data_IF_110166142825
#
_entry.id   IF_110166142825
#
_cell.length_a   1.000
_cell.length_b   1.000
_cell.length_c   1.000
_cell.angle_alpha   90.00
_cell.angle_beta   90.00
_cell.angle_gamma   90.00
#
_symmetry.space_group_name_H-M   'P 1'
#
loop_
_entity.id
_entity.type
_entity.pdbx_description
1 polymer ?
#
# COMPACT_ATOMS: atom_id res chain seq x y z
N UNK A 1 -12.45 -19.04 1.11
CA UNK A 1 -11.33 -17.79 1.12
C UNK A 1 -10.25 -18.05 1.96
N UNK A 2 -8.47 -18.73 1.55
CA UNK A 2 -8.12 -18.85 2.57
C UNK A 2 -6.79 -17.56 2.59
N UNK A 3 -7.07 -16.74 3.85
CA UNK A 3 -6.46 -15.58 4.02
C UNK A 3 -5.25 -15.99 4.30
N UNK A 4 -4.08 -15.72 3.02
CA UNK A 4 -2.92 -15.58 2.96
C UNK A 4 -2.26 -15.12 4.09
N UNK A 5 -1.86 -15.37 5.45
CA UNK A 5 -1.01 -14.74 6.76
C UNK A 5 0.02 -14.15 6.14
N UNK A 6 0.77 -12.76 6.00
CA UNK A 6 2.05 -12.96 6.27
C UNK A 6 2.84 -13.35 6.78
N UNK A 7 3.89 -14.19 6.58
CA UNK A 7 5.16 -14.57 8.00
C UNK A 7 5.41 -13.22 8.56
N UNK A 8 5.30 -13.51 10.16
CA UNK A 8 5.92 -12.09 10.71
C UNK A 8 7.50 -12.48 10.70
N UNK A 9 7.98 -10.94 10.34
CA UNK A 9 9.47 -11.00 10.18
C UNK A 9 9.62 -10.50 12.14
N UNK A 10 11.57 -10.62 12.00
CA UNK A 10 11.46 -10.07 12.68
C UNK A 10 11.34 -8.85 13.30
N UNK A 11 11.40 -7.82 12.11
CA UNK A 11 10.97 -6.22 12.23
C UNK A 11 9.63 -6.33 12.60
N UNK A 12 8.33 -7.17 12.03
CA UNK A 12 7.35 -6.65 12.82
C UNK A 12 6.85 -7.45 14.08
N UNK A 13 7.87 -7.67 14.69
CA UNK A 13 7.86 -8.12 16.04
C UNK A 13 8.38 -7.08 17.25
N UNK A 14 9.68 -6.47 16.75
CA UNK A 14 10.24 -5.15 17.08
C UNK A 14 9.02 -4.21 16.71
N UNK A 15 8.55 -3.56 16.12
CA UNK A 15 7.06 -2.29 15.73
C UNK A 15 6.13 -2.79 16.55
N UNK A 16 5.95 -3.74 16.91
CA UNK A 16 4.79 -3.95 17.98
C UNK A 16 5.06 -3.97 19.38
N UNK A 17 6.47 -4.63 19.78
CA UNK A 17 6.88 -4.30 20.85
C UNK A 17 7.33 -2.47 21.50
N UNK A 18 7.40 -1.87 19.97
CA UNK A 18 7.70 -0.54 20.31
C UNK A 18 6.76 0.04 20.34
N UNK A 19 5.52 -0.09 19.70
CA UNK A 19 4.43 0.65 19.53
C UNK A 19 3.60 0.49 21.27
N UNK A 20 3.83 -0.90 21.42
CA UNK A 20 3.44 -1.10 23.20
C UNK A 20 4.18 -0.25 24.42
N UNK A 21 5.50 0.25 23.95
CA UNK A 21 6.25 0.88 24.95
C UNK A 21 5.88 2.45 24.64
N UNK A 22 5.27 2.52 23.72
CA UNK A 22 5.19 4.15 23.27
C UNK A 22 3.81 4.33 23.70
N UNK A 23 3.03 3.19 23.95
CA UNK A 23 1.17 3.70 24.65
C UNK A 23 1.62 3.72 26.32
N UNK A 24 3.01 3.32 26.67
CA UNK A 24 2.67 2.83 28.05
C UNK A 24 3.79 4.08 28.59
N UNK A 25 4.84 4.95 27.82
CA UNK A 25 5.33 5.88 27.91
C UNK A 25 4.63 7.31 27.45
N UNK A 26 3.13 7.30 26.88
CA UNK A 26 2.52 8.57 26.54
C UNK A 26 1.21 8.42 28.02
N UNK A 27 1.69 7.14 28.83
CA UNK A 27 0.48 7.48 30.17
C UNK A 27 1.61 7.79 31.12
N UNK A 28 2.46 8.50 30.91
CA UNK A 28 3.61 9.29 32.00
C UNK A 28 3.39 10.23 31.94
N UNK A 29 3.77 11.29 32.55
CA UNK A 29 4.26 12.36 32.81
C UNK A 29 5.99 12.87 32.31
N UNK A 30 6.07 12.99 31.28
CA UNK A 30 7.57 13.56 31.19
C UNK A 30 8.78 11.87 31.38
N UNK A 31 8.17 11.09 30.66
CA UNK A 31 8.85 10.20 30.58
C UNK A 31 10.43 10.15 30.29
N UNK A 32 11.15 9.38 30.44
CA UNK A 32 12.64 9.00 30.64
C UNK A 32 12.99 7.86 29.21
N UNK A 33 12.80 8.13 28.37
CA UNK A 33 12.88 7.29 26.95
C UNK A 33 14.38 7.04 27.24
N UNK A 34 15.15 6.75 26.90
CA UNK A 34 16.12 6.38 26.84
C UNK A 34 16.44 5.49 28.16
N UNK A 35 16.28 5.60 29.02
CA UNK A 35 16.17 4.64 30.10
C UNK A 35 14.98 3.31 30.11
N UNK A 36 14.21 3.63 29.85
CA UNK A 36 13.10 2.32 29.29
C UNK A 36 13.60 2.30 28.04
N UNK A 37 14.12 2.35 27.25
CA UNK A 37 14.48 1.61 25.81
C UNK A 37 15.97 0.26 26.30
N UNK A 38 16.69 1.15 27.43
CA UNK A 38 17.62 0.09 27.84
C UNK A 38 17.46 -1.24 28.35
N UNK A 39 16.20 -0.96 29.53
CA UNK A 39 16.20 -1.98 30.51
C UNK A 39 14.96 -2.56 29.81
N UNK A 40 14.37 -2.37 28.65
CA UNK A 40 12.88 -3.28 27.65
C UNK A 40 14.18 -3.72 26.82
N UNK A 41 15.57 -3.38 26.28
CA UNK A 41 16.37 -3.94 25.15
C UNK A 41 15.61 -3.33 23.68
N UNK A 42 15.45 -2.04 24.01
CA UNK A 42 14.57 -1.42 22.63
C UNK A 42 15.50 -0.72 21.97
N UNK A 43 15.34 -0.84 20.24
CA UNK A 43 16.11 0.11 19.58
C UNK A 43 15.73 1.95 20.14
N UNK A 44 16.67 2.35 20.59
CA UNK A 44 16.05 4.02 21.68
C UNK A 44 15.90 4.80 20.38
N UNK A 45 16.46 5.15 19.50
CA UNK A 45 16.25 5.90 18.34
C UNK A 45 15.33 5.67 17.78
N UNK A 46 14.62 4.49 16.98
CA UNK A 46 13.01 4.25 16.54
C UNK A 46 11.85 4.17 17.96
N UNK A 47 12.08 4.03 18.96
CA UNK A 47 11.58 4.50 20.05
C UNK A 47 11.20 5.73 20.43
N UNK A 48 12.67 6.51 20.28
CA UNK A 48 11.90 7.69 20.38
C UNK A 48 11.46 8.39 18.77
N UNK A 49 11.95 8.29 18.02
CA UNK A 49 10.78 8.75 16.43
C UNK A 49 9.86 8.51 17.20
N UNK A 50 9.09 6.89 17.57
CA UNK A 50 7.87 6.39 17.69
C UNK A 50 7.11 7.19 18.34
N UNK A 51 7.95 7.75 19.73
CA UNK A 51 7.33 8.38 20.68
C UNK A 51 6.82 9.94 20.58
N UNK A 52 7.85 10.56 19.72
CA UNK A 52 6.93 11.51 18.68
C UNK A 52 6.06 11.44 18.02
N UNK A 53 5.50 10.54 17.25
CA UNK A 53 4.56 10.54 16.09
C UNK A 53 5.14 9.50 14.90
N UNK A 54 6.51 9.87 14.72
CA UNK A 54 7.32 9.27 13.70
C UNK A 54 6.51 7.99 12.95
N UNK A 55 6.68 8.21 11.89
CA UNK A 55 6.33 7.25 10.65
C UNK A 55 7.75 5.86 10.67
N UNK A 56 7.35 4.32 10.74
CA UNK A 56 7.80 3.56 10.68
C UNK A 56 8.41 3.12 9.38
N UNK A 57 9.56 1.90 8.90
CA UNK A 57 9.42 1.67 7.72
C UNK A 57 8.44 1.47 6.43
N UNK A 58 7.31 1.04 7.38
CA UNK A 58 6.51 0.59 6.83
C UNK A 58 5.18 1.47 6.63
N UNK A 59 5.08 2.55 7.44
CA UNK A 59 3.89 3.76 7.52
C UNK A 59 4.65 4.73 6.89
N UNK A 60 5.94 5.08 6.64
CA UNK A 60 6.51 6.03 5.82
C UNK A 60 5.79 6.03 4.51
N UNK A 61 4.86 7.32 4.50
CA UNK A 61 4.62 7.82 2.96
C UNK A 61 5.25 7.57 2.32
N UNK A 62 5.31 6.97 0.96
CA UNK A 62 5.86 7.11 -0.22
C UNK A 62 6.37 8.35 -0.34
N UNK A 63 7.54 8.64 -0.57
CA UNK A 63 8.23 10.24 -1.10
C UNK A 63 7.74 10.98 -2.27
N UNK A 64 7.46 9.70 -3.27
CA UNK A 64 7.17 10.12 -4.71
C UNK A 64 5.97 9.83 -4.87
N UNK A 65 4.90 10.72 -3.74
CA UNK A 65 3.64 10.35 -3.94
C UNK A 65 2.72 11.73 -4.45
N UNK A 66 2.43 11.77 -5.90
CA UNK A 66 2.03 12.69 -7.20
C UNK A 66 1.17 13.75 -6.88
N UNK A 67 0.13 11.85 -6.79
CA UNK A 67 -1.24 12.65 -6.45
C UNK A 67 -1.76 12.93 -5.26
N UNK A 68 -2.43 13.88 -5.09
CA UNK A 68 -3.24 14.28 -3.73
C UNK A 68 -4.26 13.20 -3.33
N UNK A 69 -4.80 13.02 -2.07
CA UNK A 69 -5.74 11.71 -1.78
C UNK A 69 -7.26 12.08 -2.34
N UNK A 70 -7.41 12.40 -2.55
CA UNK A 70 -8.54 13.21 -3.79
C UNK A 70 -8.36 12.28 -5.13
N UNK A 71 -7.24 12.84 -5.82
CA UNK A 71 -7.03 12.20 -6.89
C UNK A 71 -6.69 10.23 -6.87
N UNK A 72 -5.95 10.41 -5.73
CA UNK A 72 -5.86 8.78 -5.79
C UNK A 72 -6.82 7.88 -5.78
N UNK A 73 -8.14 8.83 -5.06
CA UNK A 73 -9.62 8.06 -4.58
C UNK A 73 -10.05 7.87 -6.44
N UNK A 74 -10.01 9.28 -7.09
CA UNK A 74 -10.28 9.12 -7.91
C UNK A 74 -9.85 8.25 -9.48
N UNK A 75 -8.56 8.62 -9.01
CA UNK A 75 -7.45 7.36 -10.20
C UNK A 75 -8.27 5.63 -9.91
N UNK A 76 -8.32 5.54 -8.27
CA UNK A 76 -9.07 4.27 -8.01
C UNK A 76 -10.51 3.65 -8.67
N UNK A 77 -11.01 4.84 -8.55
CA UNK A 77 -12.82 4.61 -8.94
C UNK A 77 -12.88 4.40 -10.77
N UNK A 78 -11.39 5.24 -11.14
CA UNK A 78 -11.44 5.10 -12.38
C UNK A 78 -11.14 3.32 -12.86
N UNK A 79 -9.82 2.96 -12.25
CA UNK A 79 -9.87 1.34 -12.64
C UNK A 79 -11.01 0.54 -12.37
N UNK A 80 -11.28 0.83 -10.74
CA UNK A 80 -12.59 -0.23 -10.52
C UNK A 80 -13.79 -0.39 -12.03
N UNK A 81 -13.98 1.24 -12.60
CA UNK A 81 -14.81 1.15 -13.75
C UNK A 81 -15.05 0.11 -14.81
N UNK A 82 -13.41 0.47 -15.09
CA UNK A 82 -12.38 -0.44 -16.16
C UNK A 82 -12.59 -2.09 -15.70
N UNK A 83 -12.20 -2.34 -14.31
CA UNK A 83 -11.96 -3.68 -14.14
C UNK A 83 -13.41 -4.46 -14.30
N UNK A 84 -14.76 -3.60 -14.24
CA UNK A 84 -15.78 -3.58 -14.33
C UNK A 84 -16.19 -3.73 -15.59
N UNK A 85 -15.61 -3.36 -16.74
CA UNK A 85 -16.00 -3.21 -18.04
C UNK A 85 -15.24 -4.09 -19.27
N UNK A 86 -13.81 -4.44 -18.62
CA UNK A 86 -12.99 -5.24 -19.26
C UNK A 86 -12.25 -6.44 -19.04
N UNK A 87 -11.33 -6.63 -19.81
CA UNK A 87 -10.37 -8.05 -20.04
C UNK A 87 -9.08 -7.70 -19.10
N UNK A 88 -9.17 -6.86 -17.82
CA UNK A 88 -8.13 -6.12 -17.37
C UNK A 88 -6.87 -5.33 -17.44
N UNK A 89 -6.91 -4.81 -16.16
CA UNK A 89 -5.98 -3.32 -15.88
C UNK A 89 -4.90 -3.26 -17.19
N UNK A 90 -4.68 -2.14 -18.16
CA UNK A 90 -3.34 -2.18 -18.72
C UNK A 90 -3.20 -0.80 -18.13
N UNK A 91 -1.40 -0.90 -17.61
CA UNK A 91 -0.84 0.02 -16.98
C UNK A 91 -0.75 1.86 -17.56
N UNK A 92 -0.52 1.52 -19.01
CA UNK A 92 -0.86 2.70 -19.81
C UNK A 92 -1.72 3.53 -19.81
N UNK A 93 -2.83 3.14 -19.62
CA UNK A 93 -4.28 3.83 -19.50
C UNK A 93 -4.03 4.68 -18.20
N UNK A 94 -3.83 4.07 -16.74
CA UNK A 94 -3.61 4.33 -15.52
C UNK A 94 -2.33 5.01 -15.44
N UNK A 95 -1.75 5.14 -16.09
CA UNK A 95 -0.33 6.55 -16.65
C UNK A 95 -1.15 7.59 -16.76
N UNK A 96 -2.01 7.33 -18.21
CA UNK A 96 -2.24 8.48 -18.84
C UNK A 96 -3.57 9.43 -17.96
N UNK A 97 -4.48 8.42 -17.46
CA UNK A 97 -5.23 8.79 -16.60
C UNK A 97 -5.39 10.01 -15.14
N UNK A 98 -3.98 9.22 -14.64
CA UNK A 98 -3.20 9.95 -13.22
C UNK A 98 -2.15 11.36 -14.05
N UNK A 99 -1.40 11.50 -15.07
CA UNK A 99 -1.27 12.95 -15.93
C UNK A 99 -2.21 13.55 -16.42
N UNK A 100 -3.33 13.44 -16.91
CA UNK A 100 -4.76 13.91 -16.72
C UNK A 100 -5.16 14.55 -15.70
N UNK A 101 -5.40 13.84 -14.35
CA UNK A 101 -5.58 14.45 -13.26
C UNK A 101 -4.50 15.42 -12.65
N UNK A 102 -3.08 15.18 -12.92
CA UNK A 102 -1.89 16.13 -12.84
C UNK A 102 -1.94 17.30 -13.48
N UNK A 103 -2.22 16.98 -14.58
CA UNK A 103 -2.96 18.80 -15.42
C UNK A 103 -3.52 19.14 -15.54
N UNK A 104 -4.94 19.09 -14.97
CA UNK A 104 -6.13 19.38 -14.13
C UNK A 104 -5.52 20.50 -13.14
N UNK A 105 -4.64 19.96 -12.13
CA UNK A 105 -4.58 20.85 -10.50
C UNK A 105 -3.55 21.92 -11.66
N UNK A 106 -2.71 21.78 -12.53
CA UNK A 106 -1.42 22.62 -12.76
C UNK A 106 -1.72 24.15 -13.45
N UNK A 107 -2.31 24.84 -12.02
CA UNK A 107 -2.44 26.26 -12.47
C UNK A 107 -1.13 26.68 -13.23
N UNK A 108 -0.55 26.73 -14.66
CA UNK A 108 0.11 27.40 -15.00
C UNK A 108 1.50 28.09 -14.67
N UNK A 109 2.84 27.86 -14.21
CA UNK A 109 4.05 28.61 -14.35
C UNK A 109 5.22 27.47 -14.92
N UNK A 110 4.98 26.11 -14.99
CA UNK A 110 6.15 24.80 -15.16
C UNK A 110 5.78 24.05 -15.86
N UNK A 111 6.73 23.51 -15.96
CA UNK A 111 6.60 22.07 -17.23
C UNK A 111 5.81 20.62 -16.31
N UNK A 112 5.06 20.20 -17.05
CA UNK A 112 3.64 19.14 -16.86
C UNK A 112 4.75 18.18 -16.40
N UNK A 113 3.81 18.06 -14.35
CA UNK A 113 4.02 17.33 -13.86
C UNK A 113 3.54 15.53 -14.11
N UNK A 114 4.45 15.07 -14.82
CA UNK A 114 4.40 13.23 -15.73
C UNK A 114 4.76 12.62 -14.36
N UNK A 115 3.75 11.16 -14.23
CA UNK A 115 4.16 10.33 -13.64
C UNK A 115 5.62 9.43 -14.03
N UNK A 116 6.41 8.78 -13.80
CA UNK A 116 7.20 7.92 -13.77
C UNK A 116 6.78 6.48 -14.14
N UNK A 117 8.15 6.04 -15.55
CA UNK A 117 7.45 4.27 -15.95
C UNK A 117 7.24 3.35 -14.60
N UNK A 118 7.86 3.55 -13.52
CA UNK A 118 7.74 2.62 -12.35
C UNK A 118 6.72 3.08 -11.43
N UNK A 119 6.45 4.45 -11.72
CA UNK A 119 5.34 4.89 -10.55
C UNK A 119 3.71 3.70 -10.64
N UNK A 120 3.19 3.68 -11.88
CA UNK A 120 1.95 2.98 -11.88
C UNK A 120 1.95 1.67 -11.26
N UNK A 121 3.67 0.65 -11.38
CA UNK A 121 3.46 -0.56 -10.82
C UNK A 121 3.60 -0.38 -9.72
N UNK A 122 4.64 0.93 -8.59
CA UNK A 122 4.71 0.68 -7.44
C UNK A 122 3.32 1.52 -6.53
N UNK A 123 2.45 2.38 -7.41
CA UNK A 123 0.85 2.60 -7.23
C UNK A 123 0.20 1.29 -6.83
N UNK A 124 0.02 0.22 -7.97
CA UNK A 124 -0.77 -0.85 -7.92
C UNK A 124 -0.26 -1.68 -6.70
N UNK A 125 1.22 -1.88 -6.58
CA UNK A 125 1.58 -2.82 -5.48
C UNK A 125 0.92 -2.27 -3.89
N UNK A 126 1.16 -0.29 -3.70
CA UNK A 126 0.44 -0.24 -2.57
C UNK A 126 -0.84 -0.61 -2.04
N UNK A 127 -1.79 -0.27 -3.17
CA UNK A 127 -3.20 -0.70 -2.98
C UNK A 127 -3.20 -2.35 -3.26
N UNK A 128 -3.67 -2.75 -1.70
CA UNK A 128 -4.11 -4.03 -1.59
C UNK A 128 -5.29 -4.87 -2.43
N UNK A 129 -5.72 -4.36 -3.13
CA UNK A 129 -7.04 -4.74 -4.33
C UNK A 129 -6.11 -4.85 -5.33
N UNK A 130 -5.21 -4.06 -5.66
CA UNK A 130 -4.45 -4.54 -7.40
C UNK A 130 -2.95 -5.53 -6.65
N UNK A 131 -2.87 -6.11 -5.91
CA UNK A 131 -1.52 -6.46 -5.61
C UNK A 131 -1.57 -7.57 -6.32
N UNK A 132 -1.10 -8.22 -7.36
CA UNK A 132 -1.01 -9.20 -8.42
C UNK A 132 -0.64 -10.37 -7.39
N UNK A 133 -1.60 -11.33 -7.06
CA UNK A 133 -2.36 -12.60 -6.54
C UNK A 133 -1.41 -13.29 -7.94
N UNK A 134 -0.10 -14.07 -8.14
CA UNK A 134 0.33 -14.83 -8.53
C UNK A 134 -0.43 -16.32 -8.92
N UNK A 135 -1.91 -16.24 -9.49
CA UNK A 135 -2.70 -17.64 -10.15
C UNK A 135 -1.75 -18.60 -10.75
N UNK A 136 -1.34 -19.84 -9.78
CA UNK A 136 -0.82 -21.00 -10.39
C UNK A 136 -1.73 -21.34 -11.62
N UNK A 137 -1.13 -21.45 -12.69
CA UNK A 137 -1.95 -22.17 -14.00
C UNK A 137 -2.36 -23.40 -13.68
N UNK A 138 -2.55 -24.27 -12.74
CA UNK A 138 -3.12 -25.41 -12.21
C UNK A 138 -4.47 -25.24 -11.82
N UNK A 139 -4.98 -23.99 -11.38
CA UNK A 139 -6.34 -23.65 -11.43
C UNK A 139 -7.12 -23.42 -12.08
N UNK A 140 -6.45 -22.61 -13.29
CA UNK A 140 -7.28 -22.00 -14.16
C UNK A 140 -7.83 -23.19 -15.48
N UNK A 141 -6.89 -24.15 -15.09
CA UNK A 141 -7.68 -25.83 -16.25
C UNK A 141 -8.31 -26.54 -15.55
N UNK A 142 -8.23 -26.43 -14.44
CA UNK A 142 -9.48 -27.38 -13.34
C UNK A 142 -10.43 -25.94 -13.62
N UNK A 143 -10.47 -25.33 -13.30
CA UNK A 143 -11.97 -24.15 -13.49
C UNK A 143 -12.39 -24.21 -15.24
N UNK A 144 -11.77 -24.55 -15.59
CA UNK A 144 -12.48 -24.58 -17.64
C UNK A 144 -12.67 -26.24 -17.45
N UNK A 145 -12.05 -26.88 -16.98
CA UNK A 145 -12.18 -28.69 -16.93
C UNK A 145 -13.79 -28.48 -16.07
N UNK A 146 -14.52 -27.93 -15.32
CA UNK A 146 -15.61 -27.98 -14.08
C UNK A 146 -16.72 -27.05 -14.95
N UNK A 147 -16.76 -26.75 -15.92
CA UNK A 147 -18.18 -26.24 -16.74
C UNK A 147 -18.64 -27.17 -17.45
N UNK A 148 -19.33 -28.29 -17.05
CA UNK A 148 -20.07 -29.25 -17.83
C UNK A 148 -21.36 -28.31 -18.38
N UNK A 149 -21.11 -28.05 -20.01
CA UNK A 149 -22.27 -27.86 -21.12
C UNK A 149 -23.28 -28.60 -20.26
N UNK A 150 -24.27 -27.46 -20.14
CA UNK A 150 -25.76 -28.12 -19.71
C UNK A 150 -25.76 -29.75 -20.43
N UNK A 151 -26.53 -30.81 -20.37
CA UNK A 151 -26.71 -31.90 -21.02
C UNK A 151 -28.11 -31.26 -21.78
N UNK A 152 -27.92 -31.89 -22.68
CA UNK A 152 -29.03 -31.62 -24.23
C UNK A 152 -30.44 -32.26 -23.64
N UNK A 153 -31.45 -31.10 -23.84
CA UNK A 153 -32.60 -31.71 -24.01
C UNK A 153 -32.62 -32.89 -24.73
#
# INVERSE_FOLDING_TARGET
>A
MRAHVPKETAYDTEVKRIKEAVQLLKTLNNPNVKQYARDHQLPYQRLLRAFHGGHNQKTRPQGNQKLTEEQDLALLRYCDAIDDISFGLHQTLVTQQANALLAEVHHSQGPLLTVGKQWVKRWLQSKLQYQRVKVKPIEVAQKLAQQPEGICA
#
